data_IF_758661805870
#
_entry.id   IF_758661805870
#
_cell.length_a   1.000
_cell.length_b   1.000
_cell.length_c   1.000
_cell.angle_alpha   90.00
_cell.angle_beta   90.00
_cell.angle_gamma   90.00
#
_symmetry.space_group_name_H-M   'P 1'
#
loop_
_entity.id
_entity.type
_entity.pdbx_description
1 polymer ?
#
# COMPACT_ATOMS: atom_id res chain seq x y z
N UNK A 1 -13.44 -1.89 17.10
CA UNK A 1 -14.26 -1.91 16.46
C UNK A 1 -15.51 -2.23 16.95
N UNK A 2 -16.14 -3.07 17.70
CA UNK A 2 -17.34 -3.20 18.45
C UNK A 2 -17.76 -2.28 19.14
N UNK A 3 -17.00 -1.20 20.08
CA UNK A 3 -17.43 -0.02 20.40
C UNK A 3 -17.76 1.30 19.65
N UNK A 4 -16.90 1.32 18.62
CA UNK A 4 -17.12 2.67 17.94
C UNK A 4 -16.91 2.04 16.58
N UNK A 5 -17.07 1.39 15.81
CA UNK A 5 -17.29 1.12 14.35
C UNK A 5 -17.20 2.71 13.29
N UNK A 6 -18.24 3.58 13.46
CA UNK A 6 -17.62 4.46 12.89
C UNK A 6 -16.82 5.17 12.45
N UNK A 7 -15.98 5.39 13.57
CA UNK A 7 -14.68 5.69 13.22
C UNK A 7 -14.00 5.48 12.72
N UNK A 8 -13.69 4.16 12.18
CA UNK A 8 -12.70 3.03 11.58
C UNK A 8 -13.63 2.97 10.01
N UNK A 9 -14.58 3.17 10.40
CA UNK A 9 -15.58 3.49 8.76
C UNK A 9 -15.21 4.58 8.11
N UNK A 10 -15.32 5.35 8.68
CA UNK A 10 -15.27 6.90 8.02
C UNK A 10 -14.05 7.09 8.03
N UNK A 11 -12.68 6.87 8.84
CA UNK A 11 -11.57 6.94 8.25
C UNK A 11 -11.24 6.20 7.15
N UNK A 12 -11.78 4.68 6.83
CA UNK A 12 -11.55 4.18 5.65
C UNK A 12 -12.11 4.71 4.72
N UNK A 13 -13.02 5.37 4.86
CA UNK A 13 -14.51 5.78 3.83
C UNK A 13 -13.85 7.41 3.27
N UNK A 14 -13.41 7.99 3.99
CA UNK A 14 -12.91 9.45 3.80
C UNK A 14 -11.99 9.97 3.50
N UNK A 15 -10.58 8.89 4.81
CA UNK A 15 -9.38 9.25 4.49
C UNK A 15 -8.33 8.73 3.54
N UNK A 16 -7.76 9.19 3.58
CA UNK A 16 -6.32 8.45 2.87
C UNK A 16 -5.52 7.89 3.66
N UNK A 17 -5.08 6.83 3.92
CA UNK A 17 -4.43 6.26 4.98
C UNK A 17 -3.20 5.75 4.12
N UNK A 18 -2.19 5.86 4.62
CA UNK A 18 -0.66 5.37 4.17
C UNK A 18 0.05 4.88 4.99
N UNK A 19 -0.19 3.54 4.90
CA UNK A 19 0.98 2.84 6.04
C UNK A 19 2.23 2.92 5.11
N UNK A 20 3.61 3.00 5.85
CA UNK A 20 4.47 2.60 5.35
C UNK A 20 5.16 1.51 6.43
N UNK A 21 5.42 0.04 5.95
CA UNK A 21 5.95 -0.68 6.86
C UNK A 21 7.74 -0.31 7.06
N UNK A 22 7.84 -1.41 8.45
CA UNK A 22 9.38 -1.01 8.44
C UNK A 22 10.19 -1.89 7.45
N UNK A 23 11.14 -1.13 7.01
CA UNK A 23 11.92 -1.79 6.15
C UNK A 23 13.02 -3.27 6.65
N UNK A 24 12.64 -3.92 5.69
CA UNK A 24 13.16 -5.02 6.10
C UNK A 24 14.92 -5.04 5.83
N UNK A 25 15.29 -5.74 6.21
CA UNK A 25 16.94 -6.29 5.83
C UNK A 25 17.25 -5.54 4.21
N UNK A 26 16.36 -5.99 3.69
CA UNK A 26 17.02 -5.82 2.29
C UNK A 26 16.35 -4.11 2.07
N UNK A 27 16.21 -3.25 2.81
CA UNK A 27 15.66 -2.07 2.74
C UNK A 27 14.48 -2.04 2.43
N UNK A 28 13.49 -2.88 1.73
CA UNK A 28 12.02 -2.56 1.36
C UNK A 28 11.01 -1.92 2.27
N UNK A 29 10.59 -1.33 1.59
CA UNK A 29 9.40 -1.25 2.47
C UNK A 29 7.85 -1.38 1.76
N UNK A 30 6.98 -1.94 2.37
CA UNK A 30 5.58 -2.32 2.06
C UNK A 30 4.81 -1.00 2.26
N UNK A 31 4.35 -0.24 1.63
CA UNK A 31 3.26 0.87 1.36
C UNK A 31 1.87 0.33 0.96
N UNK A 32 1.22 0.44 2.39
CA UNK A 32 -0.25 -0.42 2.78
C UNK A 32 -1.05 1.39 1.96
N UNK A 33 -1.48 1.34 1.04
CA UNK A 33 -2.96 2.84 0.47
C UNK A 33 -4.03 2.17 0.53
N UNK A 34 -4.66 2.96 1.81
CA UNK A 34 -5.96 2.78 1.86
C UNK A 34 -7.10 3.89 1.39
N UNK A 35 -7.79 3.81 0.72
CA UNK A 35 -8.32 5.50 0.15
C UNK A 35 -9.78 5.06 -0.44
N UNK A 36 -10.88 5.40 -0.06
CA UNK A 36 -12.58 5.49 -0.02
C UNK A 36 -12.69 3.83 -0.35
N UNK A 37 -11.85 3.28 0.71
CA UNK A 37 -13.12 2.08 0.34
C UNK A 37 -11.88 0.75 -0.51
N UNK A 38 -10.85 1.58 -0.96
CA UNK A 38 -10.31 0.67 -2.01
C UNK A 38 -8.72 0.42 -1.20
N UNK A 39 -7.76 -0.65 -1.65
CA UNK A 39 -6.91 -1.06 -1.12
C UNK A 39 -5.94 -1.25 -2.12
N UNK A 40 -4.39 -0.72 -1.69
CA UNK A 40 -3.54 -0.75 -2.83
C UNK A 40 -2.14 -1.23 -1.65
N UNK A 41 -1.20 -2.39 -2.36
CA UNK A 41 -0.29 -2.73 -1.78
C UNK A 41 1.12 -1.90 -3.27
N UNK A 42 1.90 -0.98 -2.37
CA UNK A 42 3.10 -1.15 -3.29
C UNK A 42 4.31 -1.44 -2.02
N UNK A 43 5.44 -2.49 -3.00
CA UNK A 43 6.12 -2.44 -2.71
C UNK A 43 7.48 -1.73 -2.96
N UNK A 44 8.02 -1.13 -2.29
CA UNK A 44 9.16 -0.35 -2.74
C UNK A 44 10.50 -0.63 -1.93
N UNK A 45 11.64 -1.00 -2.80
CA UNK A 45 12.22 -0.98 -2.35
C UNK A 45 13.49 0.39 -1.87
N UNK A 46 14.05 0.37 -0.97
CA UNK A 46 14.69 1.27 -0.99
C UNK A 46 16.11 1.08 -0.21
N UNK A 47 16.72 -0.31 -0.50
CA UNK A 47 18.46 -0.45 -0.37
C UNK A 47 19.26 -0.17 -1.50
N UNK A 48 18.54 0.03 -2.42
CA UNK A 48 19.31 0.73 -3.73
C UNK A 48 19.69 1.92 -3.77
N UNK A 49 21.33 2.55 -3.28
CA UNK A 49 21.44 3.51 -3.86
C UNK A 49 21.17 4.14 -5.32
N UNK A 50 20.56 5.39 -5.82
CA UNK A 50 19.66 5.44 -7.22
C UNK A 50 21.24 5.72 -8.03
N UNK A 51 21.83 4.75 -8.43
CA UNK A 51 22.72 4.80 -9.71
C UNK A 51 22.13 5.05 -10.51
N UNK A 52 22.14 6.30 -10.89
CA UNK A 52 21.66 6.84 -12.18
C UNK A 52 21.37 5.96 -13.33
N UNK A 53 20.04 6.02 -14.55
CA UNK A 53 19.70 5.12 -14.81
C UNK A 53 19.33 4.15 -15.46
N UNK A 54 19.55 2.84 -15.02
CA UNK A 54 18.82 1.61 -14.77
C UNK A 54 18.11 0.93 -13.83
N UNK A 55 17.83 1.36 -12.90
CA UNK A 55 17.23 0.70 -11.85
C UNK A 55 15.64 0.62 -11.90
N UNK A 56 15.50 -0.30 -12.82
CA UNK A 56 13.96 -1.17 -13.23
C UNK A 56 13.84 -1.10 -10.99
N UNK A 57 13.42 0.06 -10.61
CA UNK A 57 12.97 -0.22 -9.33
C UNK A 57 11.25 -0.96 -9.68
N UNK A 58 11.48 -2.59 -9.44
CA UNK A 58 10.21 -3.14 -9.88
C UNK A 58 9.56 -2.66 -8.81
N UNK A 59 8.89 -0.98 -8.51
CA UNK A 59 7.65 -1.00 -7.78
C UNK A 59 6.16 -1.56 -8.03
N UNK A 60 6.12 -2.76 -7.49
CA UNK A 60 4.93 -3.63 -7.63
C UNK A 60 3.87 -2.52 -7.34
N UNK A 61 2.82 -2.26 -7.97
CA UNK A 61 1.87 -1.67 -7.18
C UNK A 61 0.38 -2.21 -7.08
N UNK A 62 -0.08 -3.05 -6.44
CA UNK A 62 -0.84 -4.02 -6.43
C UNK A 62 -2.21 -3.23 -5.92
N UNK A 63 -3.27 -2.72 -6.64
CA UNK A 63 -4.34 -1.91 -6.23
C UNK A 63 -5.61 -3.03 -6.55
N UNK A 64 -6.33 -2.64 -5.40
CA UNK A 64 -7.81 -3.43 -5.60
C UNK A 64 -8.02 -4.95 -5.07
N UNK A 65 -9.33 -5.18 -5.01
CA UNK A 65 -9.64 -6.22 -3.67
C UNK A 65 -10.45 -7.53 -4.89
N UNK A 66 -9.29 -8.38 -5.02
CA UNK A 66 -9.66 -9.61 -5.56
C UNK A 66 -10.99 -10.47 -5.23
N UNK A 67 -11.37 -10.35 -3.88
CA UNK A 67 -12.28 -10.61 -2.59
C UNK A 67 -13.60 -10.23 -3.14
N UNK A 68 -13.14 -9.14 -3.03
CA UNK A 68 -14.37 -7.90 -2.89
C UNK A 68 -15.10 -7.42 -4.42
N UNK A 69 -14.20 -6.74 -5.31
CA UNK A 69 -14.48 -6.36 -6.67
C UNK A 69 -14.03 -7.74 -7.25
N UNK A 70 -13.41 -8.27 -7.28
CA UNK A 70 -13.01 -10.02 -8.03
C UNK A 70 -11.72 -9.46 -9.12
N UNK A 71 -11.06 -8.14 -9.46
CA UNK A 71 -10.43 -7.41 -10.35
C UNK A 71 -9.57 -6.82 -9.10
N UNK A 72 -7.96 -7.28 -9.93
CA UNK A 72 -6.92 -6.97 -9.09
C UNK A 72 -5.97 -6.20 -10.08
N UNK A 73 -5.52 -4.98 -9.96
CA UNK A 73 -4.75 -3.92 -10.94
C UNK A 73 -3.20 -4.17 -10.61
N UNK A 74 -2.16 -4.34 -11.48
CA UNK A 74 -0.82 -4.72 -11.29
C UNK A 74 -0.19 -3.55 -12.04
#
# INVERSE_FOLDING_TARGET
FQKNSKVYLDALGNDRIAFVSKKDTKHSALITEFGKGDLSYTLKDYGKKADRALDREKNVTLQGNLKDDGVMFV
#
